data_IF_735644308802
#
_entry.id   IF_735644308802
#
_cell.length_a   1.000
_cell.length_b   1.000
_cell.length_c   1.000
_cell.angle_alpha   90.00
_cell.angle_beta   90.00
_cell.angle_gamma   90.00
#
_symmetry.space_group_name_H-M   'P 1'
#
loop_
_entity.id
_entity.type
_entity.pdbx_description
1 polymer ?
#
# COMPACT_ATOMS: atom_id res chain seq x y z
N UNK A 1 15.17 -3.70 0.57
CA UNK A 1 15.71 -3.37 -0.89
C UNK A 1 14.48 -4.20 -2.11
N UNK A 2 13.69 -2.77 -2.72
CA UNK A 2 12.63 -3.59 -4.18
C UNK A 2 13.26 -2.90 -5.02
N UNK A 3 13.28 -3.89 -6.00
CA UNK A 3 14.19 -3.37 -7.57
C UNK A 3 12.80 -3.79 -8.39
N UNK A 4 12.50 -2.76 -8.89
CA UNK A 4 11.01 -3.62 -10.71
C UNK A 4 11.91 -3.01 -11.83
N UNK A 5 12.11 -3.66 -12.55
CA UNK A 5 12.93 -3.96 -14.05
C UNK A 5 11.39 -4.06 -14.66
N UNK A 6 11.59 -2.98 -15.65
CA UNK A 6 10.85 -3.38 -16.97
C UNK A 6 9.67 -3.83 -16.65
N UNK A 7 9.12 -3.37 -15.65
CA UNK A 7 7.47 -3.91 -15.56
C UNK A 7 6.62 -3.46 -16.70
N UNK A 8 6.04 -4.87 -17.35
CA UNK A 8 5.20 -4.60 -18.14
C UNK A 8 3.54 -5.09 -18.13
N UNK A 9 2.32 -4.58 -18.40
CA UNK A 9 1.51 -5.38 -18.09
C UNK A 9 0.39 -5.14 -19.11
N UNK A 10 -0.19 -6.48 -19.24
CA UNK A 10 -1.55 -6.31 -20.42
C UNK A 10 -2.93 -6.73 -19.97
N UNK A 11 -3.93 -6.37 -20.56
CA UNK A 11 -5.08 -6.83 -20.26
C UNK A 11 -5.33 -7.07 -21.48
N UNK A 12 -5.41 -7.67 -22.14
CA UNK A 12 -5.97 -8.81 -23.59
C UNK A 12 -4.91 -7.50 -24.51
N UNK A 13 -5.09 -6.20 -25.24
CA UNK A 13 -4.69 -5.68 -26.31
C UNK A 13 -4.41 -4.24 -25.38
N UNK A 14 -4.65 -4.17 -24.06
CA UNK A 14 -4.56 -2.99 -23.24
C UNK A 14 -2.86 -3.30 -22.50
N UNK A 15 -2.38 -2.13 -22.92
CA UNK A 15 -0.90 -2.31 -22.49
C UNK A 15 -1.20 -0.55 -21.31
N UNK A 16 -1.29 -1.64 -19.82
CA UNK A 16 -1.36 -1.24 -18.39
C UNK A 16 0.04 -0.31 -18.08
N UNK A 17 1.06 -1.18 -17.64
CA UNK A 17 2.15 -0.78 -17.68
C UNK A 17 2.92 -1.26 -18.11
N UNK A 18 3.74 0.54 -18.95
CA UNK A 18 4.85 0.51 -19.98
C UNK A 18 6.18 0.81 -19.84
N UNK A 19 6.76 -0.51 -18.97
CA UNK A 19 8.51 -1.02 -18.74
C UNK A 19 8.50 0.11 -17.13
N UNK A 20 7.71 -0.30 -16.40
CA UNK A 20 8.46 0.45 -14.88
C UNK A 20 9.55 0.24 -14.75
N UNK A 21 10.18 1.03 -14.14
CA UNK A 21 11.32 0.46 -13.01
C UNK A 21 11.48 1.82 -12.10
N UNK A 22 11.60 0.80 -11.11
CA UNK A 22 11.23 1.41 -9.39
C UNK A 22 12.28 0.54 -8.91
N UNK A 23 13.30 1.73 -7.31
CA UNK A 23 14.03 1.46 -6.75
C UNK A 23 12.98 1.30 -5.47
N UNK A 24 13.00 0.62 -4.63
CA UNK A 24 12.71 1.47 -3.11
C UNK A 24 13.80 0.99 -2.21
N UNK A 25 14.15 2.12 -1.12
CA UNK A 25 15.18 2.04 -0.47
C UNK A 25 14.88 0.40 1.01
N UNK A 26 15.17 0.28 1.83
CA UNK A 26 14.95 -0.30 3.00
C UNK A 26 14.23 0.90 4.38
N UNK A 27 13.30 0.74 5.11
CA UNK A 27 13.03 2.01 5.67
C UNK A 27 12.33 3.22 4.48
N UNK A 28 12.38 2.91 3.50
CA UNK A 28 12.25 4.16 2.54
C UNK A 28 10.64 4.05 2.36
N UNK A 29 9.76 5.39 2.51
CA UNK A 29 7.93 5.40 2.24
C UNK A 29 8.12 5.77 1.15
N UNK A 30 7.62 5.29 -0.43
CA UNK A 30 7.76 5.99 -1.66
C UNK A 30 5.90 5.97 -1.79
N UNK A 31 5.44 6.92 -2.55
CA UNK A 31 4.19 7.49 -2.45
C UNK A 31 3.85 7.51 -3.53
N UNK A 32 2.51 6.67 -4.33
CA UNK A 32 2.56 6.86 -5.83
C UNK A 32 1.27 7.48 -6.06
N UNK A 33 1.47 8.76 -6.87
CA UNK A 33 0.26 9.77 -7.26
C UNK A 33 0.34 9.62 -8.89
N UNK A 34 -0.92 10.07 -8.95
CA UNK A 34 -1.34 10.08 -10.61
C UNK A 34 -2.95 10.02 -10.88
N UNK A 35 -3.86 10.31 -12.04
CA UNK A 35 -4.93 10.43 -12.33
C UNK A 35 -5.43 8.55 -12.27
N UNK A 36 -6.53 8.88 -12.18
CA UNK A 36 -7.60 7.74 -12.36
C UNK A 36 -6.98 6.75 -13.51
N UNK A 37 -6.71 5.29 -13.50
CA UNK A 37 -6.76 4.46 -14.67
C UNK A 37 -5.18 4.90 -14.76
N UNK A 38 -3.98 5.18 -14.00
CA UNK A 38 -2.72 4.84 -14.54
C UNK A 38 -1.99 4.22 -14.39
N UNK A 39 -2.65 3.34 -13.92
CA UNK A 39 -2.11 1.78 -13.83
C UNK A 39 -1.39 1.54 -12.30
N UNK A 40 -1.34 2.66 -11.26
CA UNK A 40 -0.86 2.85 -9.96
C UNK A 40 -1.35 1.15 -9.18
N UNK A 41 -2.31 1.09 -9.23
CA UNK A 41 -2.99 -0.32 -8.21
C UNK A 41 -2.77 -1.58 -9.07
N UNK A 42 -2.58 -1.73 -10.52
CA UNK A 42 -1.82 -3.03 -11.27
C UNK A 42 -0.50 -2.87 -10.78
N UNK A 43 0.23 -1.89 -10.65
CA UNK A 43 1.87 -1.82 -10.15
C UNK A 43 1.76 -2.64 -9.34
N UNK A 44 1.30 -1.80 -7.71
CA UNK A 44 1.56 -2.41 -6.57
C UNK A 44 0.41 -3.64 -6.47
N UNK A 45 -0.45 -3.94 -7.27
CA UNK A 45 -0.78 -5.72 -7.12
C UNK A 45 0.16 -6.69 -8.09
N UNK A 46 1.14 -6.08 -9.34
CA UNK A 46 2.73 -6.77 -9.46
C UNK A 46 3.04 -6.89 -8.77
N UNK A 47 3.78 -6.06 -7.65
CA UNK A 47 4.87 -6.51 -6.21
C UNK A 47 4.97 -7.54 -6.35
N UNK A 48 3.68 -7.90 -5.79
CA UNK A 48 2.98 -9.33 -5.03
C UNK A 48 2.35 -10.33 -5.80
N UNK A 49 2.58 -9.97 -7.03
CA UNK A 49 1.63 -11.64 -7.84
C UNK A 49 0.23 -11.55 -7.93
N UNK A 50 -0.44 -10.53 -7.14
CA UNK A 50 -1.58 -10.50 -7.07
C UNK A 50 -2.59 -10.39 -8.83
N UNK A 51 -1.45 -9.46 -8.91
CA UNK A 51 -2.01 -9.20 -10.76
C UNK A 51 -0.14 -10.05 -11.22
N UNK A 52 -0.41 -10.69 -11.93
CA UNK A 52 1.07 -11.04 -12.68
C UNK A 52 1.21 -10.15 -13.94
N UNK A 53 2.55 -9.80 -13.55
CA UNK A 53 2.59 -9.30 -14.77
C UNK A 53 3.41 -10.19 -16.24
N UNK A 54 3.12 -9.32 -17.20
CA UNK A 54 3.37 -9.43 -18.34
C UNK A 54 5.17 -10.01 -18.33
N UNK A 55 5.52 -9.21 -18.25
CA UNK A 55 7.25 -9.25 -18.44
C UNK A 55 7.88 -8.11 -17.22
N UNK A 56 8.80 -8.20 -17.02
CA UNK A 56 9.92 -7.59 -15.98
C UNK A 56 10.51 -8.92 -14.99
N UNK A 57 11.00 -7.68 -14.06
CA UNK A 57 11.93 -8.36 -12.73
C UNK A 57 11.80 -8.38 -11.54
N UNK A 58 11.19 -8.87 -10.94
CA UNK A 58 10.40 -7.87 -9.15
C UNK A 58 11.50 -9.00 -8.42
N UNK A 59 12.81 -7.62 -7.68
CA UNK A 59 13.34 -8.67 -6.36
C UNK A 59 13.05 -7.95 -5.15
N UNK A 60 13.39 -8.39 -4.22
CA UNK A 60 12.54 -8.02 -2.67
C UNK A 60 13.31 -8.90 -2.30
N UNK A 61 13.94 -8.15 -1.47
CA UNK A 61 15.25 -8.60 -0.55
C UNK A 61 16.21 -9.51 -1.00
N UNK A 62 16.74 -9.67 -2.09
CA UNK A 62 17.34 -10.98 -2.88
C UNK A 62 16.51 -11.91 -3.38
N UNK A 63 14.86 -12.08 -2.88
CA UNK A 63 13.80 -13.22 -3.94
C UNK A 63 13.88 -11.96 -5.34
N UNK A 64 14.57 -12.66 -5.97
CA UNK A 64 14.30 -12.37 -7.74
C UNK A 64 13.81 -13.32 -8.38
N UNK A 65 12.78 -12.26 -9.03
CA UNK A 65 11.57 -13.35 -9.79
C UNK A 65 11.70 -12.71 -11.46
N UNK A 66 11.73 -13.12 -12.13
CA UNK A 66 11.56 -13.16 -13.85
C UNK A 66 9.78 -13.78 -14.38
N UNK A 67 8.96 -12.33 -14.55
CA UNK A 67 7.50 -12.68 -14.45
C UNK A 67 7.41 -13.49 -15.37
N UNK A 68 7.87 -13.76 -16.50
CA UNK A 68 7.60 -14.79 -17.65
C UNK A 68 8.00 -16.12 -17.07
N UNK A 69 8.82 -16.47 -16.25
CA UNK A 69 9.25 -17.96 -15.63
C UNK A 69 8.51 -17.79 -14.08
N UNK A 70 8.15 -17.24 -13.66
CA UNK A 70 7.47 -17.10 -12.19
C UNK A 70 6.96 -18.61 -11.73
N UNK A 71 7.45 -19.52 -10.98
CA UNK A 71 6.81 -20.22 -10.72
C UNK A 71 5.95 -20.16 -8.86
N UNK A 72 5.14 -21.24 -9.13
CA UNK A 72 4.26 -21.39 -7.37
C UNK A 72 5.60 -20.56 -6.74
N UNK A 73 6.91 -21.48 -6.33
CA UNK A 73 7.26 -21.05 -5.18
C UNK A 73 8.10 -19.37 -5.27
N UNK A 74 8.01 -18.99 -6.19
CA UNK A 74 8.58 -17.69 -6.32
C UNK A 74 7.83 -16.80 -5.97
N UNK A 75 6.26 -16.99 -6.81
CA UNK A 75 5.45 -15.93 -6.19
C UNK A 75 4.76 -16.19 -4.85
N UNK A 76 4.80 -17.26 -4.14
CA UNK A 76 4.84 -17.66 -2.82
C UNK A 76 6.16 -16.66 -1.84
N UNK A 77 7.62 -16.87 -2.41
CA UNK A 77 8.29 -15.84 -1.79
C UNK A 77 8.15 -14.75 -1.94
N UNK A 78 8.04 -14.35 -2.93
CA UNK A 78 7.25 -12.27 -2.86
C UNK A 78 6.16 -12.13 -2.12
N UNK A 79 5.05 -13.05 -1.79
CA UNK A 79 3.81 -12.86 -1.02
C UNK A 79 4.79 -13.37 0.53
N UNK A 80 5.34 -13.84 0.62
CA UNK A 80 5.88 -13.81 2.44
C UNK A 80 6.77 -12.76 2.49
N UNK A 81 7.07 -11.87 1.48
CA UNK A 81 7.90 -10.56 1.56
C UNK A 81 7.09 -9.62 1.80
N UNK A 82 5.75 -9.63 1.22
CA UNK A 82 5.01 -8.28 1.29
C UNK A 82 4.02 -8.19 2.00
N UNK A 83 3.33 -7.90 2.22
CA UNK A 83 1.81 -7.68 3.00
C UNK A 83 1.13 -6.68 2.26
N UNK A 84 -0.17 -6.55 1.99
CA UNK A 84 -1.11 -5.73 1.19
C UNK A 84 -2.01 -5.58 2.09
N UNK A 85 -2.80 -4.34 1.84
CA UNK A 85 -3.94 -3.51 2.62
C UNK A 85 -4.39 -2.82 1.53
N UNK A 86 -5.40 -2.93 1.32
CA UNK A 86 -6.58 -2.86 0.17
C UNK A 86 -7.76 -1.75 0.38
N UNK A 87 -8.15 -1.20 -0.85
CA UNK A 87 -9.37 0.03 -0.76
C UNK A 87 -10.30 -0.81 0.62
N UNK A 88 -10.58 -1.88 0.04
CA UNK A 88 -12.50 -2.61 0.65
C UNK A 88 -11.34 -3.44 1.50
N UNK A 89 -10.63 -3.51 2.79
CA UNK A 89 -10.56 -3.31 4.08
C UNK A 89 -10.63 -5.72 3.45
N UNK A 90 -10.97 -5.94 2.88
CA UNK A 90 -10.64 -7.64 2.71
C UNK A 90 -10.72 -8.14 4.23
N UNK A 91 -11.50 -8.13 4.66
CA UNK A 91 -12.12 -8.96 6.26
C UNK A 91 -12.68 -10.38 5.70
N UNK A 92 -12.22 -11.11 6.55
CA UNK A 92 -13.45 -12.20 6.72
C UNK A 92 -14.03 -12.01 7.82
N UNK A 93 -15.37 -11.75 6.93
CA UNK A 93 -16.73 -11.61 7.66
C UNK A 93 -17.25 -12.72 8.94
N UNK A 94 -16.83 -14.04 8.82
CA UNK A 94 -17.19 -14.83 10.07
C UNK A 94 -15.73 -14.69 11.19
N UNK A 95 -14.71 -13.86 11.07
CA UNK A 95 -13.67 -13.94 12.22
C UNK A 95 -13.81 -12.80 12.78
N UNK A 96 -13.67 -12.23 14.23
CA UNK A 96 -13.87 -10.84 15.02
C UNK A 96 -12.36 -10.54 14.49
N UNK A 97 -11.88 -8.92 14.85
CA UNK A 97 -11.23 -8.48 14.54
C UNK A 97 -9.63 -8.89 15.13
N UNK A 98 -9.57 -9.70 16.31
CA UNK A 98 -8.74 -10.30 17.04
C UNK A 98 -8.35 -11.28 15.87
N UNK A 99 -9.33 -12.52 15.37
CA UNK A 99 -8.83 -13.58 14.53
C UNK A 99 -8.41 -13.08 12.76
N UNK A 100 -9.08 -11.99 12.81
CA UNK A 100 -8.59 -11.44 11.42
C UNK A 100 -6.77 -11.29 11.55
N UNK A 101 -6.28 -11.00 11.98
CA UNK A 101 -5.29 -10.23 12.81
C UNK A 101 -4.40 -11.64 12.80
N UNK A 102 -4.85 -12.56 13.66
CA UNK A 102 -4.08 -13.91 13.78
C UNK A 102 -4.26 -15.17 12.83
N UNK A 103 -5.00 -15.23 11.76
CA UNK A 103 -4.88 -15.92 10.74
C UNK A 103 -3.73 -16.12 9.73
N UNK A 104 -3.20 -14.92 9.41
CA UNK A 104 -1.73 -14.94 9.00
C UNK A 104 -0.77 -15.47 9.65
N UNK A 105 -1.04 -15.27 11.03
CA UNK A 105 0.42 -15.94 11.79
C UNK A 105 0.02 -17.06 12.28
N UNK A 106 -1.14 -17.90 12.32
CA UNK A 106 -1.65 -19.37 12.44
C UNK A 106 -1.65 -20.32 11.06
N UNK A 107 -1.92 -19.98 10.18
CA UNK A 107 -2.00 -20.56 8.69
C UNK A 107 -0.84 -20.63 7.87
N UNK A 108 0.06 -19.55 7.79
CA UNK A 108 0.82 -18.98 6.85
C UNK A 108 2.52 -19.18 7.70
N UNK A 109 2.33 -18.44 9.11
CA UNK A 109 3.44 -18.47 9.86
C UNK A 109 3.52 -19.36 10.94
N UNK A 110 2.48 -20.62 10.67
CA UNK A 110 2.18 -21.85 11.90
C UNK A 110 2.86 -21.31 12.88
N UNK A 111 2.49 -20.42 13.32
CA UNK A 111 2.60 -20.09 15.20
C UNK A 111 1.57 -20.62 15.69
N UNK A 112 1.73 -20.89 16.90
CA UNK A 112 0.90 -21.78 18.03
C UNK A 112 -0.48 -20.25 18.58
N UNK A 113 -1.52 -20.96 18.59
CA UNK A 113 -2.15 -19.68 19.07
C UNK A 113 -1.83 -19.09 20.09
N UNK A 114 -1.33 -19.44 21.55
CA UNK A 114 -0.99 -18.12 22.10
C UNK A 114 -0.34 -17.39 21.84
N UNK A 115 0.85 -17.39 21.13
CA UNK A 115 1.66 -16.47 20.52
C UNK A 115 1.25 -15.48 19.36
N UNK A 116 0.52 -16.65 18.49
CA UNK A 116 -0.66 -15.57 17.59
C UNK A 116 -1.48 -14.79 17.94
N UNK A 117 -1.87 -15.12 19.02
CA UNK A 117 -2.78 -14.36 20.17
C UNK A 117 -2.23 -13.29 20.98
N UNK A 118 -1.17 -13.47 21.62
CA UNK A 118 -0.21 -12.22 22.22
C UNK A 118 0.30 -11.20 21.03
N UNK A 119 0.99 -11.63 19.91
CA UNK A 119 1.28 -10.91 18.87
C UNK A 119 0.10 -9.63 18.15
N UNK A 120 -1.23 -10.26 18.43
CA UNK A 120 -2.58 -9.77 17.63
C UNK A 120 -2.90 -8.75 18.10
N UNK A 121 -3.04 -9.20 19.55
CA UNK A 121 -3.65 -8.48 20.89
C UNK A 121 -2.89 -7.12 20.39
N UNK A 122 -1.31 -7.58 20.78
CA UNK A 122 -0.49 -6.11 20.68
C UNK A 122 -0.41 -5.02 19.62
N UNK A 123 -0.91 -5.80 18.49
CA UNK A 123 -1.05 -4.76 17.32
C UNK A 123 -1.98 -4.50 16.93
N UNK A 124 -3.28 -4.89 17.64
CA UNK A 124 -4.92 -4.31 17.92
C UNK A 124 -4.67 -3.12 18.81
N UNK A 125 -3.93 -3.46 19.87
CA UNK A 125 -3.36 -2.12 20.61
C UNK A 125 -3.47 -0.98 20.26
N UNK A 126 -2.12 -1.45 19.47
CA UNK A 126 -1.23 -0.42 18.27
C UNK A 126 -1.84 0.60 17.73
N UNK A 127 -2.77 -0.01 16.33
CA UNK A 127 -3.47 0.84 15.95
C UNK A 127 -5.19 1.28 16.83
N UNK A 128 -5.04 1.34 17.83
CA UNK A 128 -6.00 1.82 18.80
C UNK A 128 -7.64 1.14 18.86
N UNK A 129 -7.19 -0.31 18.77
CA UNK A 129 -9.04 -1.17 18.32
C UNK A 129 -8.44 -1.76 19.33
N UNK A 130 -8.48 -1.67 20.66
CA UNK A 130 -7.97 -3.07 22.37
C UNK A 130 -9.44 -2.88 22.49
N UNK A 131 -10.58 -2.16 22.65
CA UNK A 131 -11.44 -2.32 23.54
C UNK A 131 -12.38 -2.77 21.81
N UNK A 132 -12.21 -3.60 20.86
CA UNK A 132 -12.88 -4.14 19.75
C UNK A 132 -12.48 -5.57 19.36
N UNK A 133 -11.30 -5.69 19.99
CA UNK A 133 -10.83 -7.34 19.45
C UNK A 133 -12.02 -8.01 19.17
N UNK A 134 -13.12 -8.07 19.76
CA UNK A 134 -13.79 -9.22 19.71
C UNK A 134 -15.51 -8.81 19.24
N UNK A 135 -15.07 -7.91 18.27
CA UNK A 135 -16.53 -7.25 17.20
C UNK A 135 -15.79 -8.40 15.82
N UNK A 136 -16.85 -8.28 15.30
CA UNK A 136 -16.81 -8.66 13.80
C UNK A 136 -16.91 -7.45 13.10
N UNK A 137 -16.92 -7.47 11.41
CA UNK A 137 -16.44 -6.33 10.30
C UNK A 137 -17.74 -6.00 10.47
N UNK A 138 -18.93 -6.64 10.22
CA UNK A 138 -20.26 -5.61 10.66
C UNK A 138 -20.86 -4.89 11.74
N UNK A 139 -19.83 -4.85 13.06
CA UNK A 139 -19.70 -4.24 14.13
C UNK A 139 -19.19 -3.37 14.23
N UNK A 140 -18.12 -2.54 12.96
CA UNK A 140 -16.85 -1.75 12.74
C UNK A 140 -17.39 -1.03 11.95
N UNK A 141 -16.66 0.06 12.03
CA UNK A 141 -17.04 1.13 11.29
C UNK A 141 -16.25 1.13 10.19
N UNK A 142 -15.90 2.28 8.96
CA UNK A 142 -15.43 2.05 8.01
C UNK A 142 -13.72 1.92 8.38
N UNK A 143 -13.28 2.94 9.03
CA UNK A 143 -12.12 3.12 9.69
C UNK A 143 -11.63 1.89 10.85
N UNK A 144 -12.16 1.98 11.14
CA UNK A 144 -12.14 0.55 12.28
C UNK A 144 -11.74 -0.70 11.67
N UNK A 145 -12.53 -0.98 10.17
CA UNK A 145 -12.42 -2.39 9.50
C UNK A 145 -10.68 -2.53 9.02
N UNK A 146 -10.54 -0.80 8.18
CA UNK A 146 -9.71 -0.28 7.45
C UNK A 146 -8.26 -0.59 8.65
N UNK A 147 -8.34 -0.36 9.96
CA UNK A 147 -7.14 -0.33 10.77
C UNK A 147 -6.99 -1.66 11.34
N UNK A 148 -8.29 -2.53 11.31
CA UNK A 148 -8.20 -4.13 11.11
C UNK A 148 -7.22 -4.36 10.12
N UNK A 149 -7.43 -4.34 8.66
CA UNK A 149 -6.85 -4.87 7.82
C UNK A 149 -5.12 -4.50 8.22
N UNK A 150 -5.01 -3.01 8.38
CA UNK A 150 -3.41 -2.70 8.55
C UNK A 150 -2.88 -3.78 9.60
N UNK A 151 -3.52 -3.54 10.92
CA UNK A 151 -3.25 -4.47 12.15
C UNK A 151 -2.69 -5.91 11.20
N UNK A 152 -3.57 -6.71 10.46
CA UNK A 152 -3.46 -7.95 9.78
C UNK A 152 -2.08 -7.90 8.50
N UNK A 153 -2.45 -6.82 8.12
CA UNK A 153 -0.77 -6.66 7.42
C UNK A 153 0.77 -6.41 8.13
N UNK A 154 0.65 -5.94 9.25
CA UNK A 154 1.81 -6.05 10.19
C UNK A 154 2.37 -7.08 10.78
N UNK A 155 1.06 -7.64 11.31
CA UNK A 155 1.15 -8.79 11.84
C UNK A 155 2.11 -9.87 11.24
N UNK A 156 1.93 -9.99 10.28
CA UNK A 156 3.16 -10.49 9.09
C UNK A 156 4.78 -10.31 9.34
N UNK A 157 4.87 -9.09 10.10
CA UNK A 157 6.13 -8.61 9.92
C UNK A 157 6.57 -8.59 8.39
N UNK A 158 6.47 -8.20 7.35
CA UNK A 158 6.52 -8.31 5.95
C UNK A 158 8.06 -6.97 5.64
N UNK A 159 9.08 -7.66 4.71
CA UNK A 159 9.66 -6.84 4.37
C UNK A 159 9.19 -5.24 3.53
N UNK A 160 7.77 -5.53 3.56
CA UNK A 160 6.92 -4.62 2.42
C UNK A 160 5.68 -4.47 2.77
N UNK A 161 5.22 -2.78 3.01
CA UNK A 161 3.47 -3.04 3.17
C UNK A 161 3.42 -2.18 2.14
N UNK A 162 2.61 -2.81 1.06
CA UNK A 162 1.92 -2.19 0.18
C UNK A 162 0.66 -1.32 0.23
N UNK A 163 0.70 -0.28 0.15
CA UNK A 163 -1.21 0.07 0.25
C UNK A 163 -1.97 0.80 -0.81
N UNK A 164 -2.85 -0.04 -1.07
CA UNK A 164 -3.83 0.33 -2.32
C UNK A 164 -4.80 1.46 -2.18
N UNK A 165 -4.84 2.20 -1.82
CA UNK A 165 -5.82 4.12 -1.78
C UNK A 165 -6.56 3.44 -0.13
N UNK A 166 -6.03 3.43 0.54
CA UNK A 166 -6.29 3.07 2.18
C UNK A 166 -7.48 3.81 2.61
N UNK A 167 -7.72 4.88 2.08
CA UNK A 167 -8.61 5.80 3.02
C UNK A 167 -9.79 6.10 1.92
N UNK A 168 -10.18 5.51 0.03
CA UNK A 168 -10.95 6.04 -0.89
C UNK A 168 -12.37 5.58 -0.59
N UNK A 169 -12.44 4.39 -0.01
CA UNK A 169 -14.18 4.50 0.59
C UNK A 169 -14.27 4.67 2.16
N UNK A 170 -13.76 5.66 2.56
CA UNK A 170 -13.98 6.19 3.98
C UNK A 170 -14.61 6.84 3.97
N UNK A 171 -15.66 7.33 4.77
CA UNK A 171 -16.63 8.66 4.97
C UNK A 171 -15.26 9.87 5.39
N UNK A 172 -15.26 10.85 5.28
CA UNK A 172 -14.12 11.95 5.55
C UNK A 172 -13.27 12.22 6.73
N UNK A 173 -14.72 11.79 7.89
CA UNK A 173 -14.62 11.94 9.04
C UNK A 173 -14.26 11.14 9.48
N UNK A 174 -13.44 9.81 8.90
CA UNK A 174 -13.21 8.56 9.11
C UNK A 174 -11.51 8.60 8.60
N UNK A 175 -11.25 9.31 7.56
CA UNK A 175 -9.97 9.27 7.08
C UNK A 175 -8.62 9.86 7.71
N UNK A 176 -8.69 10.93 8.44
CA UNK A 176 -7.12 10.86 9.62
C UNK A 176 -7.38 10.19 10.55
N UNK A 177 -8.38 9.35 10.73
CA UNK A 177 -7.59 8.09 11.94
C UNK A 177 -7.26 7.20 11.53
N UNK A 178 -7.18 6.76 9.62
CA UNK A 178 -6.58 5.60 9.30
C UNK A 178 -4.95 6.20 9.06
N UNK A 179 -4.96 7.72 8.61
CA UNK A 179 -4.32 8.12 8.01
C UNK A 179 -3.11 8.07 9.15
N UNK A 180 -3.12 8.92 10.11
CA UNK A 180 -2.66 9.28 11.64
C UNK A 180 -2.15 7.47 12.12
N UNK A 181 -2.87 6.16 11.85
CA UNK A 181 -2.14 5.13 12.01
C UNK A 181 -1.24 4.56 11.35
N UNK A 182 -1.55 5.15 9.64
CA UNK A 182 -0.45 4.88 8.36
C UNK A 182 0.68 5.79 8.52
N UNK A 183 0.85 6.91 9.27
CA UNK A 183 2.17 8.00 9.71
C UNK A 183 2.92 7.06 10.99
N UNK A 184 2.24 6.39 11.86
CA UNK A 184 2.91 6.03 12.99
C UNK A 184 3.49 5.00 12.40
N UNK A 185 2.87 3.92 11.45
CA UNK A 185 3.30 2.45 11.04
C UNK A 185 5.07 3.22 10.19
N UNK A 186 4.70 4.13 9.49
CA UNK A 186 6.24 4.40 8.49
C UNK A 186 6.69 5.42 9.56
N UNK A 187 6.87 6.29 10.31
CA UNK A 187 8.01 6.30 11.58
C UNK A 187 8.56 5.59 12.50
N UNK A 188 8.07 4.29 12.28
CA UNK A 188 8.82 3.03 12.91
C UNK A 188 9.96 2.29 11.74
N UNK A 189 10.22 3.39 10.93
CA UNK A 189 11.31 2.19 9.85
C UNK A 189 10.50 1.69 8.80
N UNK A 190 8.86 1.47 8.60
CA UNK A 190 8.70 0.45 7.69
C UNK A 190 9.06 0.69 6.18
N UNK A 191 9.54 -0.16 5.35
CA UNK A 191 9.76 0.24 3.69
C UNK A 191 8.01 -0.15 3.41
N UNK A 192 7.51 1.10 2.40
CA UNK A 192 6.02 1.41 2.33
C UNK A 192 6.04 1.56 1.02
N UNK A 193 4.93 0.94 0.20
CA UNK A 193 4.83 1.75 -0.96
C UNK A 193 3.11 2.44 -0.78
N UNK A 194 2.72 3.01 -0.73
CA UNK A 194 1.40 3.69 -0.78
C UNK A 194 1.08 4.31 -2.17
N UNK A 195 -0.41 3.94 -2.66
CA UNK A 195 -0.89 4.58 -3.87
C UNK A 195 -1.98 5.15 -3.04
N UNK A 196 -1.94 6.61 -3.31
CA UNK A 196 -3.08 8.01 -2.62
C UNK A 196 -3.44 8.78 -3.17
N UNK A 197 -4.34 8.97 -3.39
CA UNK A 197 -5.10 10.37 -3.44
C UNK A 197 -4.88 11.76 -2.39
N UNK A 198 -4.67 11.51 -1.60
CA UNK A 198 -4.15 12.49 -0.48
C UNK A 198 -2.97 13.31 -0.47
N UNK A 199 -2.61 14.40 -0.75
CA UNK A 199 -1.74 15.29 -1.59
C UNK A 199 -0.80 15.97 0.10
N UNK A 200 -2.00 16.01 0.79
CA UNK A 200 -0.94 16.60 2.45
C UNK A 200 -0.36 15.57 2.86
N UNK A 201 -1.21 14.15 2.86
CA UNK A 201 -0.73 12.56 3.25
C UNK A 201 0.80 12.64 2.96
N UNK A 202 0.73 12.49 1.46
CA UNK A 202 1.52 11.92 0.64
C UNK A 202 2.75 12.95 1.05
N UNK A 203 2.73 14.74 1.35
CA UNK A 203 3.78 15.34 1.45
C UNK A 203 4.03 15.13 3.10
N UNK A 204 3.16 14.73 3.83
CA UNK A 204 4.02 14.85 5.31
C UNK A 204 4.61 13.25 5.29
N UNK A 205 4.24 11.97 4.81
CA UNK A 205 4.81 10.70 4.84
C UNK A 205 6.11 10.41 4.07
N UNK A 206 5.78 10.99 3.07
CA UNK A 206 6.48 10.32 1.95
C UNK A 206 7.88 10.78 1.93
N UNK A 207 9.28 9.72 1.52
CA UNK A 207 10.52 10.44 1.38
C UNK A 207 10.68 10.40 0.38
N UNK A 208 10.17 10.00 -0.65
CA UNK A 208 10.17 10.12 -2.32
C UNK A 208 8.52 9.86 -2.61
N UNK A 209 8.18 10.65 -3.56
CA UNK A 209 6.81 10.56 -4.48
C UNK A 209 6.82 10.27 -5.80
N UNK A 210 6.49 9.24 -6.47
CA UNK A 210 6.09 9.16 -8.17
C UNK A 210 5.15 9.19 -8.54
N UNK A 211 5.02 10.02 -9.68
CA UNK A 211 3.99 10.32 -9.84
C UNK A 211 3.80 9.34 -11.26
N UNK A 212 2.73 8.40 -11.57
CA UNK A 212 2.19 7.73 -12.55
C UNK A 212 1.01 8.12 -13.84
N UNK A 213 1.33 8.09 -14.68
CA UNK A 213 0.83 8.79 -15.86
C UNK A 213 0.41 7.33 -17.28
N UNK A 214 -0.74 6.99 -17.97
CA UNK A 214 -0.57 6.77 -19.02
C UNK A 214 0.35 5.27 -18.77
N UNK A 215 0.63 4.56 -17.95
CA UNK A 215 1.16 3.30 -17.61
C UNK A 215 2.77 3.69 -17.37
N UNK A 216 3.11 4.86 -17.63
CA UNK A 216 4.54 4.88 -17.01
C UNK A 216 4.69 5.82 -15.81
N UNK A 217 6.07 5.81 -15.44
CA UNK A 217 6.32 6.93 -14.66
C UNK A 217 7.20 8.45 -15.13
N UNK A 218 6.13 9.26 -14.55
CA UNK A 218 6.34 10.64 -15.14
C UNK A 218 7.60 11.62 -15.02
N UNK A 219 7.44 11.58 -13.14
CA UNK A 219 8.56 11.69 -12.79
C UNK A 219 8.55 10.99 -11.40
N UNK A 220 9.95 10.88 -10.55
CA UNK A 220 9.87 10.72 -9.71
C UNK A 220 11.09 11.49 -8.74
N UNK A 221 10.87 11.78 -7.25
CA UNK A 221 12.35 12.55 -6.67
C UNK A 221 11.46 12.32 -5.27
N UNK A 222 12.37 13.31 -4.44
CA UNK A 222 12.25 13.71 -2.68
C UNK A 222 10.87 14.40 -2.80
N UNK A 223 10.35 14.23 -1.92
CA UNK A 223 9.15 14.80 -1.47
C UNK A 223 9.31 16.34 -1.18
N UNK A 224 9.77 16.74 -1.07
CA UNK A 224 10.05 18.41 -0.78
C UNK A 224 10.36 19.22 -2.56
N UNK A 225 11.27 18.67 -3.12
CA UNK A 225 11.63 18.63 -4.24
C UNK A 225 9.89 18.58 -5.14
N UNK A 226 9.68 17.42 -5.27
CA UNK A 226 8.40 16.88 -6.08
C UNK A 226 7.59 18.21 -5.78
N UNK A 227 6.98 18.83 -4.42
CA UNK A 227 5.69 19.46 -4.41
C UNK A 227 6.06 21.00 -4.55
N UNK A 228 7.44 21.13 -4.70
CA UNK A 228 7.59 22.74 -4.38
C UNK A 228 8.14 23.13 -5.43
N UNK A 229 9.47 21.90 -6.08
CA UNK A 229 10.21 22.33 -8.02
C UNK A 229 10.10 21.26 -8.60
N UNK A 230 8.37 21.02 -8.97
CA UNK A 230 8.43 19.85 -9.69
C UNK A 230 9.09 19.77 -11.18
N UNK A 231 9.97 18.94 -11.59
CA UNK A 231 10.91 18.92 -13.18
C UNK A 231 9.60 19.25 -14.37
N UNK A 232 8.62 18.47 -14.24
CA UNK A 232 8.28 17.96 -15.03
C UNK A 232 6.78 18.45 -15.31
N UNK A 233 6.80 19.67 -16.62
CA UNK A 233 5.38 20.36 -16.90
C UNK A 233 4.64 19.92 -16.79
N UNK A 234 3.80 17.96 -16.78
CA UNK A 234 2.98 17.48 -16.40
C UNK A 234 2.63 17.05 -14.90
N UNK A 235 4.00 17.21 -14.12
CA UNK A 235 3.41 17.20 -12.43
C UNK A 235 2.86 18.57 -12.11
N UNK A 236 3.15 19.89 -12.60
CA UNK A 236 3.22 21.08 -12.03
C UNK A 236 1.42 20.97 -12.42
N UNK A 237 1.00 21.00 -14.04
CA UNK A 237 -0.38 20.63 -13.92
C UNK A 237 -0.80 19.63 -13.04
N UNK A 238 -0.38 18.66 -12.91
CA UNK A 238 -1.09 17.28 -11.72
C UNK A 238 -1.38 18.40 -10.80
N UNK A 239 -0.12 19.03 -9.88
CA UNK A 239 -0.85 19.53 -8.79
C UNK A 239 -1.40 20.74 -8.51
N UNK A 240 -1.38 21.53 -9.54
CA UNK A 240 -2.22 22.72 -9.83
C UNK A 240 -3.60 22.23 -9.74
N UNK A 241 -3.85 21.24 -10.78
CA UNK A 241 -5.35 20.87 -10.67
C UNK A 241 -5.72 20.71 -9.03
N UNK A 242 -5.02 19.52 -8.71
CA UNK A 242 -5.54 19.06 -7.90
C UNK A 242 -5.43 19.68 -5.96
N UNK A 243 -4.38 20.95 -5.88
CA UNK A 243 -4.55 21.70 -5.15
C UNK A 243 -5.63 22.54 -5.59
N UNK A 244 -5.57 23.03 -6.67
CA UNK A 244 -6.98 24.55 -7.26
C UNK A 244 -8.36 23.48 -6.57
N UNK A 245 -8.39 22.61 -6.99
CA UNK A 245 -9.59 21.94 -6.28
C UNK A 245 -9.71 21.76 -5.16
N UNK A 246 -8.57 21.62 -3.96
CA UNK A 246 -9.52 22.10 -2.48
C UNK A 246 -9.47 23.41 -2.11
N UNK A 247 -8.42 24.54 -2.74
CA UNK A 247 -9.31 25.59 -2.36
C UNK A 247 -10.81 26.12 -2.62
N UNK A 248 -11.39 25.21 -3.65
CA UNK A 248 -13.22 25.60 -3.74
C UNK A 248 -13.70 24.87 -2.92
N UNK A 249 -13.49 23.94 -2.22
CA UNK A 249 -14.22 23.19 -1.11
C UNK A 249 -13.92 23.43 0.29
N UNK A 250 -12.77 24.26 0.59
CA UNK A 250 -13.10 24.74 1.99
C UNK A 250 -13.42 26.25 1.98
N UNK A 251 -14.12 27.06 1.03
CA UNK A 251 -14.69 28.57 1.04
C UNK A 251 -16.35 27.64 1.89
N UNK A 252 -16.54 28.48 2.96
CA UNK A 252 -17.74 28.33 3.43
C UNK A 252 -19.09 28.65 2.79
#
# INVERSE_FOLDING_TARGET
MIQLHQIHKHFGQHHVLKGIDLTVGKGEVVVILGPSGSGKSTLLRSINFLEQPTSGIIEIDGVKVDATKAGKKDILALRMATAMVFQQYQLFKNLNALHNVMIGLTSVKKLDRKQAREISEGILEKVGLKDRMNYYPAQLSGGQQQRVAIARALALNPQVLLFDEPTSSLDPELVDEVLSVIQKVASEGNTMIIVTHELGFARDVADRVVLMEDGVIVEQGPVEQFFTNPKEERTRQFLGKALGQRTLQEQP
#
